data_IF_202483582263
#
_entry.id   IF_202483582263
#
_cell.length_a   1.000
_cell.length_b   1.000
_cell.length_c   1.000
_cell.angle_alpha   90.00
_cell.angle_beta   90.00
_cell.angle_gamma   90.00
#
_symmetry.space_group_name_H-M   'P 1'
#
loop_
_entity.id
_entity.type
_entity.pdbx_description
1 polymer ?
#
# COMPACT_ATOMS: atom_id res chain seq x y z
N UNK A 1 38.85 -11.21 16.80
CA UNK A 1 37.86 -11.60 16.18
C UNK A 1 36.59 -11.23 17.18
N UNK A 2 35.55 -10.63 17.41
CA UNK A 2 34.58 -10.36 17.86
C UNK A 2 33.52 -11.74 18.22
N UNK A 3 33.04 -12.03 18.93
CA UNK A 3 32.18 -13.32 19.09
C UNK A 3 30.77 -12.59 18.34
N UNK A 4 29.87 -11.50 18.28
CA UNK A 4 29.27 -10.84 17.43
C UNK A 4 29.78 -11.60 15.87
N UNK A 5 30.58 -11.03 15.16
CA UNK A 5 31.04 -11.68 14.19
C UNK A 5 31.09 -12.79 13.67
N UNK A 6 31.75 -13.42 14.49
CA UNK A 6 31.41 -15.25 14.02
C UNK A 6 30.17 -16.00 14.16
N UNK A 7 29.14 -15.30 14.91
CA UNK A 7 27.94 -15.23 14.49
C UNK A 7 26.87 -15.15 13.54
N UNK A 8 27.38 -13.51 12.55
CA UNK A 8 27.47 -13.07 11.35
C UNK A 8 27.57 -14.65 10.79
N UNK A 9 28.94 -14.38 10.47
CA UNK A 9 29.46 -15.29 9.56
C UNK A 9 28.44 -16.81 9.64
N UNK A 10 28.57 -17.57 10.75
CA UNK A 10 27.30 -18.78 10.86
C UNK A 10 26.40 -18.29 10.13
N UNK A 11 25.95 -17.26 10.57
CA UNK A 11 24.18 -16.96 10.19
C UNK A 11 24.11 -16.74 8.22
N UNK A 12 25.35 -16.14 7.89
CA UNK A 12 25.06 -15.72 6.47
C UNK A 12 25.76 -17.04 5.57
N UNK A 13 26.45 -17.92 6.14
CA UNK A 13 26.97 -19.23 5.06
C UNK A 13 25.81 -20.40 5.85
N UNK A 14 25.18 -20.31 6.76
CA UNK A 14 23.38 -20.99 6.44
C UNK A 14 22.16 -20.51 5.91
N UNK A 15 22.44 -19.49 5.75
CA UNK A 15 21.11 -18.51 4.60
C UNK A 15 21.69 -19.01 3.29
N UNK A 16 23.52 -19.22 3.05
CA UNK A 16 23.75 -19.13 1.77
C UNK A 16 23.61 -20.92 1.20
N UNK A 17 23.65 -21.39 2.22
CA UNK A 17 23.42 -22.94 2.38
C UNK A 17 22.00 -23.12 2.01
N UNK A 18 20.98 -22.41 2.72
CA UNK A 18 19.23 -22.93 2.34
C UNK A 18 19.24 -22.20 1.15
N UNK A 19 19.64 -21.51 0.34
CA UNK A 19 19.65 -21.40 -0.99
C UNK A 19 20.08 -22.23 -1.81
N UNK A 20 21.11 -22.68 -1.43
CA UNK A 20 22.07 -23.54 -2.37
C UNK A 20 23.50 -22.89 -2.94
N UNK A 21 23.44 -21.60 -1.84
CA UNK A 21 24.59 -20.67 -2.70
C UNK A 21 26.08 -21.08 -1.84
N UNK A 22 26.01 -21.63 -0.80
CA UNK A 22 26.74 -21.31 0.41
C UNK A 22 28.53 -21.96 -0.66
N UNK A 23 28.60 -22.49 -1.46
CA UNK A 23 29.73 -23.04 -2.33
C UNK A 23 30.31 -21.75 -2.67
N UNK A 24 29.38 -20.69 -3.35
CA UNK A 24 29.51 -19.16 -3.79
C UNK A 24 30.35 -18.72 -2.61
N UNK A 25 29.46 -18.63 -1.64
CA UNK A 25 29.47 -17.55 -0.42
C UNK A 25 30.89 -18.24 -0.10
N UNK A 26 31.30 -19.64 0.32
CA UNK A 26 32.32 -20.08 1.12
C UNK A 26 34.05 -19.55 0.25
N UNK A 27 33.65 -19.45 -1.39
CA UNK A 27 34.65 -19.33 -2.11
C UNK A 27 34.63 -17.68 -2.26
N UNK A 28 33.66 -16.96 -1.38
CA UNK A 28 33.92 -15.28 -1.82
C UNK A 28 33.99 -14.90 -2.87
N UNK A 29 32.79 -15.71 -3.77
CA UNK A 29 32.52 -15.35 -5.49
C UNK A 29 31.31 -15.11 -5.86
N UNK A 30 30.85 -15.15 -4.38
CA UNK A 30 28.89 -14.23 -4.32
C UNK A 30 28.84 -12.73 -4.08
N UNK A 31 28.79 -11.94 -5.38
CA UNK A 31 28.65 -10.79 -5.44
C UNK A 31 27.11 -10.13 -4.79
N UNK A 32 27.11 -9.53 -4.22
CA UNK A 32 25.54 -8.35 -3.51
C UNK A 32 24.88 -8.26 -4.69
N UNK A 33 25.27 -7.69 -6.07
CA UNK A 33 24.33 -7.58 -7.27
C UNK A 33 23.78 -8.90 -7.90
N UNK A 34 24.63 -9.71 -7.70
CA UNK A 34 24.41 -11.58 -8.01
C UNK A 34 23.25 -12.02 -7.17
N UNK A 35 23.37 -11.50 -6.04
CA UNK A 35 22.39 -12.13 -4.38
C UNK A 35 21.04 -11.63 -4.66
N UNK A 36 21.14 -9.77 -5.48
CA UNK A 36 19.84 -9.44 -5.75
C UNK A 36 19.45 -9.88 -6.51
N UNK A 37 20.20 -10.12 -7.57
CA UNK A 37 19.35 -10.21 -9.11
C UNK A 37 18.71 -11.77 -9.09
N UNK A 38 19.63 -12.73 -7.87
CA UNK A 38 19.21 -14.00 -8.31
C UNK A 38 17.52 -13.97 -7.09
N UNK A 39 17.40 -12.96 -6.16
CA UNK A 39 16.84 -13.15 -5.21
C UNK A 39 15.04 -12.48 -5.82
N UNK A 40 15.71 -11.24 -7.10
CA UNK A 40 14.27 -10.64 -7.86
C UNK A 40 14.01 -11.90 -8.57
N UNK A 41 14.26 -12.84 -8.88
CA UNK A 41 14.03 -13.80 -10.12
C UNK A 41 13.06 -14.79 -9.37
N UNK A 42 13.70 -15.66 -7.65
CA UNK A 42 13.11 -16.17 -7.21
C UNK A 42 11.62 -15.70 -6.47
N UNK A 43 11.93 -14.42 -6.47
CA UNK A 43 10.43 -13.74 -5.97
C UNK A 43 9.17 -13.45 -6.80
N UNK A 44 10.04 -13.37 -8.56
CA UNK A 44 8.91 -13.26 -9.25
C UNK A 44 8.40 -14.32 -9.28
N UNK A 45 8.98 -15.78 -9.64
CA UNK A 45 8.26 -17.05 -9.59
C UNK A 45 7.60 -17.45 -8.28
N UNK A 46 7.95 -17.01 -7.37
CA UNK A 46 7.07 -17.22 -5.93
C UNK A 46 5.67 -16.92 -5.73
N UNK A 47 5.67 -15.50 -6.46
CA UNK A 47 4.69 -14.25 -6.72
C UNK A 47 3.84 -14.58 -7.89
N UNK A 48 4.34 -15.43 -8.88
CA UNK A 48 3.45 -15.79 -9.70
C UNK A 48 2.69 -17.20 -9.15
N UNK A 49 3.11 -18.37 -8.13
CA UNK A 49 3.00 -19.20 -7.82
C UNK A 49 1.81 -18.75 -6.82
N UNK A 50 2.28 -17.73 -6.02
CA UNK A 50 1.24 -17.48 -4.91
C UNK A 50 -0.38 -16.79 -5.26
N UNK A 51 -0.45 -16.33 -6.38
CA UNK A 51 -0.72 -15.36 -7.27
C UNK A 51 -1.92 -17.04 -7.97
N UNK A 52 -1.22 -18.30 -7.95
CA UNK A 52 -2.06 -19.44 -8.36
C UNK A 52 -2.64 -20.17 -6.72
N UNK A 53 -2.33 -19.84 -6.20
CA UNK A 53 -3.01 -19.96 -4.43
C UNK A 53 -2.02 -21.16 -4.02
N UNK A 54 -0.53 -21.21 -4.70
CA UNK A 54 0.49 -22.50 -4.44
C UNK A 54 1.59 -21.45 -3.39
N UNK A 55 1.70 -21.67 -2.01
CA UNK A 55 2.33 -21.30 -1.41
C UNK A 55 3.39 -22.12 -0.92
N UNK A 56 4.74 -22.31 -1.22
CA UNK A 56 5.86 -23.11 -0.89
C UNK A 56 6.98 -22.38 0.35
N UNK A 57 6.64 -22.84 1.29
CA UNK A 57 7.58 -22.88 2.08
C UNK A 57 9.18 -23.07 2.18
N UNK A 58 9.64 -22.35 3.06
CA UNK A 58 10.94 -22.43 2.68
C UNK A 58 11.34 -23.66 3.32
N UNK A 59 11.09 -24.59 4.33
CA UNK A 59 10.95 -25.66 5.07
C UNK A 59 9.83 -26.83 4.12
N UNK A 60 10.08 -27.73 3.12
CA UNK A 60 9.39 -28.41 2.76
C UNK A 60 8.24 -29.07 3.67
N UNK A 61 9.11 -29.66 4.75
CA UNK A 61 8.86 -30.15 6.03
C UNK A 61 7.78 -29.92 6.87
N UNK A 62 7.43 -28.59 6.73
CA UNK A 62 6.28 -27.71 7.88
C UNK A 62 5.36 -26.94 6.37
N UNK A 63 5.12 -27.85 5.64
CA UNK A 63 4.43 -26.91 4.38
C UNK A 63 2.99 -28.32 4.88
N UNK A 64 2.33 -27.35 5.27
CA UNK A 64 0.98 -27.79 5.37
C UNK A 64 -0.28 -27.97 4.15
N UNK A 65 -0.12 -29.64 4.01
CA UNK A 65 -1.00 -30.28 2.51
C UNK A 65 -2.06 -29.85 2.63
N UNK A 66 -2.92 -28.97 3.15
CA UNK A 66 -4.23 -28.53 3.74
C UNK A 66 -4.22 -26.88 3.33
N UNK A 67 -3.14 -26.46 3.26
CA UNK A 67 -2.97 -24.74 2.89
C UNK A 67 -3.84 -24.45 1.67
N UNK A 68 -4.94 -23.94 1.70
CA UNK A 68 -5.49 -23.13 0.68
C UNK A 68 -5.56 -21.52 1.07
N UNK A 69 -4.62 -20.76 -0.30
CA UNK A 69 -4.31 -19.78 0.78
C UNK A 69 -5.64 -19.05 0.22
N UNK A 70 -6.05 -18.10 0.68
CA UNK A 70 -7.47 -17.55 0.99
C UNK A 70 -7.63 -17.16 -0.80
N UNK A 71 -8.31 -17.35 -1.11
CA UNK A 71 -9.20 -16.27 -2.03
C UNK A 71 -8.73 -14.60 -1.54
N UNK A 72 -8.09 -13.79 -2.33
CA UNK A 72 -7.75 -12.59 -1.61
C UNK A 72 -9.16 -11.82 -1.77
N UNK A 73 -9.96 -12.07 -0.66
CA UNK A 73 -10.93 -10.30 -0.32
C UNK A 73 -9.34 -9.90 0.01
N UNK A 74 -9.37 -8.87 -0.51
CA UNK A 74 -8.86 -7.61 -0.38
C UNK A 74 -9.43 -7.44 0.98
N UNK A 75 -8.38 -7.83 1.91
CA UNK A 75 -8.54 -7.60 3.29
C UNK A 75 -8.90 -6.27 4.07
N UNK A 76 -10.15 -6.43 4.13
CA UNK A 76 -10.41 -5.01 4.37
C UNK A 76 -10.69 -4.36 5.91
N UNK A 77 -9.25 -3.50 6.24
CA UNK A 77 -8.55 -3.33 7.07
C UNK A 77 -9.27 -2.54 7.61
N UNK A 78 -10.63 -2.39 7.52
CA UNK A 78 -11.56 -1.09 7.43
C UNK A 78 -11.44 0.13 7.00
N UNK A 79 -10.64 -0.29 5.97
CA UNK A 79 -11.10 0.61 4.41
C UNK A 79 -12.18 -0.06 4.15
N UNK A 80 -13.69 0.28 3.93
CA UNK A 80 -14.61 0.44 3.04
C UNK A 80 -13.82 1.15 1.51
N UNK A 81 -13.81 -0.23 1.31
CA UNK A 81 -13.29 0.14 -0.41
C UNK A 81 -14.62 0.67 -1.03
N UNK A 82 -14.34 2.23 -1.23
CA UNK A 82 -15.33 3.18 -1.75
C UNK A 82 -15.45 2.60 -3.44
N UNK A 83 -16.49 2.22 -3.06
CA UNK A 83 -16.80 1.91 -4.68
C UNK A 83 -16.11 2.65 -5.99
N UNK A 84 -15.51 2.37 -6.50
CA UNK A 84 -15.40 4.01 -7.24
C UNK A 84 -16.35 4.28 -7.89
N UNK A 85 -16.53 5.65 -7.51
CA UNK A 85 -17.95 6.30 -8.50
C UNK A 85 -16.77 6.81 -9.42
N UNK A 86 -17.19 6.34 -10.56
CA UNK A 86 -16.30 6.53 -11.95
C UNK A 86 -16.88 7.23 -12.74
N UNK A 87 -16.60 9.03 -11.93
CA UNK A 87 -16.72 10.21 -12.29
C UNK A 87 -15.79 10.77 -11.56
N UNK A 88 -14.06 10.40 -12.42
CA UNK A 88 -13.22 11.60 -11.59
C UNK A 88 -13.71 12.76 -12.26
N UNK A 89 -13.75 13.79 -11.54
CA UNK A 89 -14.33 14.92 -11.88
C UNK A 89 -12.79 16.15 -12.44
N UNK A 90 -12.72 16.51 -13.63
CA UNK A 90 -11.74 17.07 -13.65
C UNK A 90 -11.51 18.32 -12.88
N UNK A 91 -10.32 18.90 -12.30
CA UNK A 91 -10.41 19.65 -11.21
C UNK A 91 -10.19 21.30 -11.72
N UNK A 92 -11.13 22.28 -11.42
CA UNK A 92 -11.19 23.35 -12.21
C UNK A 92 -9.58 24.16 -11.90
N UNK A 93 -9.43 25.16 -12.86
CA UNK A 93 -8.77 26.19 -12.61
C UNK A 93 -8.71 27.45 -11.98
N UNK A 94 -9.97 27.82 -12.24
CA UNK A 94 -10.43 28.89 -11.36
C UNK A 94 -11.07 28.40 -10.16
N UNK A 95 -10.52 29.51 -9.08
CA UNK A 95 -10.91 29.51 -7.49
C UNK A 95 -12.50 28.67 -7.42
N UNK A 96 -13.34 29.97 -7.83
CA UNK A 96 -14.73 29.84 -7.69
C UNK A 96 -15.55 28.40 -8.35
N UNK A 97 -14.66 28.09 -9.65
CA UNK A 97 -15.56 26.88 -9.86
C UNK A 97 -14.95 25.42 -9.03
N UNK A 98 -13.24 25.96 -8.16
CA UNK A 98 -12.82 24.96 -7.14
C UNK A 98 -14.15 24.61 -5.87
N UNK A 99 -14.68 25.95 -5.29
CA UNK A 99 -15.99 25.79 -4.56
C UNK A 99 -17.13 25.40 -4.90
N UNK A 100 -17.20 25.80 -6.10
CA UNK A 100 -18.75 25.27 -6.41
C UNK A 100 -18.64 23.64 -6.70
N UNK A 101 -17.75 23.09 -7.01
CA UNK A 101 -17.07 21.44 -6.97
C UNK A 101 -17.08 20.50 -5.96
N UNK A 102 -16.31 21.52 -5.18
CA UNK A 102 -15.93 20.81 -3.48
C UNK A 102 -17.22 20.98 -2.69
N UNK A 103 -18.07 21.73 -2.84
CA UNK A 103 -19.65 22.31 -2.27
C UNK A 103 -20.52 21.23 -3.28
N UNK A 104 -20.68 20.92 -4.82
CA UNK A 104 -21.57 19.81 -4.86
C UNK A 104 -21.40 18.54 -4.47
N UNK A 105 -19.42 18.24 -4.62
CA UNK A 105 -19.82 16.84 -3.43
C UNK A 105 -19.80 16.80 -2.24
N UNK A 106 -19.72 17.68 -1.60
CA UNK A 106 -19.95 17.52 -0.30
C UNK A 106 -21.89 17.68 0.15
N UNK A 107 -22.72 18.26 -0.53
CA UNK A 107 -23.93 18.21 -0.68
C UNK A 107 -24.54 16.62 -1.07
N UNK A 108 -23.76 16.81 -2.64
CA UNK A 108 -23.94 15.43 -2.69
C UNK A 108 -23.99 14.07 -1.46
N UNK A 109 -23.46 14.08 -0.78
CA UNK A 109 -22.74 13.10 0.19
C UNK A 109 -23.66 13.20 1.43
N UNK A 110 -24.38 11.27 1.38
CA UNK A 110 -25.08 11.38 2.53
C UNK A 110 -24.55 11.17 4.23
N UNK A 111 -22.77 11.35 4.18
CA UNK A 111 -22.37 11.06 4.96
C UNK A 111 -21.11 12.19 5.19
N UNK A 112 -20.70 12.45 6.75
CA UNK A 112 -19.60 13.27 6.34
C UNK A 112 -18.49 13.22 5.98
N UNK A 113 -17.71 13.89 4.82
CA UNK A 113 -16.75 13.41 3.85
C UNK A 113 -15.46 14.30 4.50
N UNK A 114 -14.07 12.96 4.68
CA UNK A 114 -13.15 13.62 5.04
C UNK A 114 -12.40 14.53 4.19
N UNK A 115 -11.36 15.49 3.93
CA UNK A 115 -10.55 16.27 2.77
C UNK A 115 -9.75 15.14 1.92
N UNK A 116 -9.87 13.83 2.57
CA UNK A 116 -9.20 12.52 1.44
C UNK A 116 -10.35 12.10 1.03
N UNK A 117 -11.29 11.82 1.21
CA UNK A 117 -12.24 11.24 0.79
C UNK A 117 -12.67 12.41 -0.37
N UNK A 118 -12.75 13.06 -0.10
CA UNK A 118 -13.27 14.60 -1.07
C UNK A 118 -12.10 14.52 -2.24
N UNK A 119 -11.09 14.66 -1.99
CA UNK A 119 -9.54 14.28 -2.59
C UNK A 119 -9.85 13.04 -3.78
N UNK A 120 -10.27 12.02 -3.42
CA UNK A 120 -10.46 10.90 -4.38
C UNK A 120 -11.27 11.08 -5.34
N UNK A 121 -12.42 12.26 -5.58
CA UNK A 121 -13.28 12.38 -6.43
C UNK A 121 -12.79 13.30 -7.74
N UNK A 122 -11.49 13.72 -7.48
CA UNK A 122 -10.97 14.38 -8.24
C UNK A 122 -9.45 13.77 -8.61
N UNK A 123 -9.30 14.00 -9.83
CA UNK A 123 -7.83 13.66 -10.81
C UNK A 123 -6.55 14.40 -10.67
N UNK A 124 -5.74 13.56 -9.06
CA UNK A 124 -4.80 13.51 -9.00
C UNK A 124 -4.34 14.70 -8.03
N UNK A 125 -5.19 15.28 -7.20
CA UNK A 125 -4.93 15.95 -6.60
C UNK A 125 -5.30 15.68 -5.03
N UNK A 126 -4.19 16.29 -4.15
CA UNK A 126 -3.44 15.95 -2.59
C UNK A 126 -4.62 16.61 -1.62
N UNK A 127 -5.52 16.42 -0.59
CA UNK A 127 -6.16 16.64 0.44
C UNK A 127 -5.84 17.79 0.93
N UNK A 128 -4.01 18.48 1.17
CA UNK A 128 -3.82 19.87 1.27
C UNK A 128 -4.46 20.77 0.75
N UNK A 129 -4.63 20.60 -0.97
CA UNK A 129 -5.18 21.66 -1.72
C UNK A 129 -6.37 22.14 -1.49
N UNK A 130 -7.24 21.13 -0.88
CA UNK A 130 -8.85 21.00 -0.84
C UNK A 130 -9.07 21.44 0.85
N UNK A 131 -8.08 21.41 1.67
CA UNK A 131 -8.75 21.73 3.02
C UNK A 131 -8.84 23.21 3.12
N UNK A 132 -8.27 24.21 2.56
CA UNK A 132 -8.55 25.56 2.58
C UNK A 132 -9.88 26.13 1.94
N UNK A 133 -10.17 25.22 0.91
CA UNK A 133 -11.58 25.60 0.45
C UNK A 133 -12.52 24.94 1.52
N UNK A 134 -12.40 23.80 1.76
CA UNK A 134 -13.29 23.36 3.05
C UNK A 134 -13.01 24.15 4.78
N UNK A 135 -12.35 24.43 4.69
CA UNK A 135 -11.73 25.77 5.94
C UNK A 135 -12.89 27.31 5.56
N UNK A 136 -12.58 27.62 4.47
CA UNK A 136 -13.56 28.86 3.98
C UNK A 136 -14.87 28.21 3.55
N UNK A 137 -15.20 27.31 3.14
CA UNK A 137 -16.51 27.14 3.26
C UNK A 137 -17.30 26.71 4.76
N UNK A 138 -16.34 26.34 5.64
CA UNK A 138 -16.93 26.32 6.88
C UNK A 138 -16.74 27.87 7.52
N UNK A 139 -15.87 28.26 7.53
CA UNK A 139 -15.94 29.77 7.73
C UNK A 139 -17.15 30.36 7.03
N UNK A 140 -17.89 30.30 6.09
CA UNK A 140 -19.02 30.90 5.29
C UNK A 140 -20.31 30.08 5.77
N UNK A 141 -20.31 29.46 6.59
CA UNK A 141 -21.12 28.42 7.22
C UNK A 141 -21.64 27.37 5.97
N UNK A 142 -21.51 27.62 4.63
CA UNK A 142 -21.72 26.32 3.59
C UNK A 142 -21.11 24.87 3.90
N UNK A 143 -20.49 24.72 5.03
CA UNK A 143 -20.15 23.56 5.57
C UNK A 143 -19.86 23.45 7.36
N UNK A 144 -20.08 22.59 8.00
CA UNK A 144 -19.79 21.57 9.04
C UNK A 144 -18.76 21.42 9.71
N UNK A 145 -17.90 21.91 10.45
CA UNK A 145 -16.82 21.02 10.60
C UNK A 145 -17.20 19.67 11.48
N UNK A 146 -16.95 19.10 11.14
CA UNK A 146 -16.71 18.06 12.95
C UNK A 146 -16.03 17.89 13.55
N UNK A 147 -15.82 17.72 15.03
CA UNK A 147 -15.15 17.15 16.00
C UNK A 147 -13.88 16.15 15.43
N UNK A 148 -14.02 15.39 14.63
CA UNK A 148 -13.48 13.77 13.96
C UNK A 148 -12.34 15.22 12.58
N UNK A 149 -12.33 16.32 11.98
CA UNK A 149 -12.16 16.56 11.04
C UNK A 149 -12.82 15.94 9.44
N UNK A 150 -13.84 15.70 10.10
CA UNK A 150 -14.72 15.78 8.58
C UNK A 150 -15.98 16.52 8.60
N UNK A 151 -16.14 16.77 7.25
CA UNK A 151 -17.20 18.17 6.86
C UNK A 151 -18.86 17.92 6.15
N UNK A 152 -19.38 18.14 6.95
CA UNK A 152 -20.89 18.06 6.13
C UNK A 152 -21.64 19.24 6.11
N UNK A 153 -22.21 18.83 4.62
CA UNK A 153 -22.65 20.01 3.93
C UNK A 153 -24.08 20.57 5.45
#
# INVERSE_FOLDING_TARGET
MTLIRQHHEAIDTAAADAYGWGDEHRAGILDDETILSRLVALNKERAAEEARGLIRYLRPEFQDPGYRAPVTETLDLGHVPATPTGNVIPWPTSLPEQIGVVQAVLTGASRPLGPQDIARNFKGKRPATIRPILDALAGLGMARRLTDGRYAA
#
